data_IF_163064571633
#
_entry.id   IF_163064571633
#
_cell.length_a   1.000
_cell.length_b   1.000
_cell.length_c   1.000
_cell.angle_alpha   90.00
_cell.angle_beta   90.00
_cell.angle_gamma   90.00
#
_symmetry.space_group_name_H-M   'P 1'
#
loop_
_entity.id
_entity.type
_entity.pdbx_description
1 polymer ?
#
# COMPACT_ATOMS: atom_id res chain seq x y z
N UNK A 1 2.58 12.62 0.79
CA UNK A 1 1.49 12.59 -0.06
C UNK A 1 1.11 14.30 0.35
N UNK A 2 1.51 15.12 -0.58
CA UNK A 2 1.18 16.74 -0.60
C UNK A 2 0.74 17.14 -2.09
N UNK A 3 0.47 16.00 -2.92
CA UNK A 3 0.21 16.14 -4.42
C UNK A 3 -1.27 15.29 -4.83
N UNK A 4 -2.46 15.23 -4.12
CA UNK A 4 -3.02 14.52 -4.37
C UNK A 4 -3.63 13.17 -4.70
N UNK A 5 -2.30 12.31 -4.88
CA UNK A 5 -1.73 11.45 -5.46
C UNK A 5 -1.54 11.49 -6.80
N UNK A 6 -1.13 12.52 -7.28
CA UNK A 6 -0.28 13.02 -8.41
C UNK A 6 0.81 12.72 -8.52
N UNK A 7 1.21 11.76 -8.63
CA UNK A 7 3.40 11.42 -8.16
C UNK A 7 3.99 10.22 -9.26
N UNK A 8 3.09 9.88 -10.37
CA UNK A 8 3.39 9.22 -11.36
C UNK A 8 4.66 9.49 -12.58
N UNK A 9 4.49 10.73 -12.57
CA UNK A 9 5.61 11.47 -13.59
C UNK A 9 7.13 12.24 -12.26
N UNK A 10 6.46 12.45 -11.50
CA UNK A 10 7.62 13.55 -10.65
C UNK A 10 8.48 12.20 -10.20
N UNK A 11 7.55 10.96 -8.95
CA UNK A 11 7.85 9.78 -8.60
C UNK A 11 9.08 9.63 -7.86
N UNK A 12 9.65 10.70 -7.35
CA UNK A 12 10.86 10.58 -6.62
C UNK A 12 10.68 10.26 -4.63
N UNK A 13 11.75 9.61 -4.48
CA UNK A 13 11.84 9.08 -3.24
C UNK A 13 11.01 7.98 -2.92
N UNK A 14 10.77 7.56 -1.90
CA UNK A 14 10.42 7.00 -1.67
C UNK A 14 8.29 6.96 -1.64
N UNK A 15 8.14 7.64 -1.42
CA UNK A 15 7.05 8.09 -1.69
C UNK A 15 6.53 7.97 -3.30
N UNK A 16 7.48 7.90 -3.49
CA UNK A 16 7.20 8.06 -5.59
C UNK A 16 7.32 6.38 -5.72
N UNK A 17 7.93 5.66 -4.94
CA UNK A 17 8.09 4.40 -5.51
C UNK A 17 6.42 3.68 -5.14
N UNK A 18 5.95 4.02 -4.29
CA UNK A 18 4.04 3.71 -4.05
C UNK A 18 3.46 4.29 -5.10
N UNK A 19 4.10 4.97 -5.93
CA UNK A 19 2.93 5.67 -6.86
C UNK A 19 3.61 4.80 -8.66
N UNK A 20 4.91 4.49 -8.76
CA UNK A 20 5.51 4.30 -9.85
C UNK A 20 6.65 3.09 -9.61
N UNK A 21 6.75 2.05 -10.38
CA UNK A 21 7.52 0.91 -10.02
C UNK A 21 8.98 1.31 -10.51
N UNK A 22 8.72 2.44 -11.22
CA UNK A 22 10.53 3.65 -11.53
C UNK A 22 10.71 4.21 -10.84
N UNK A 23 9.97 4.47 -9.85
CA UNK A 23 10.33 5.96 -8.75
C UNK A 23 11.47 5.78 -8.39
N UNK A 24 12.32 4.35 -7.53
CA UNK A 24 13.11 4.51 -6.78
C UNK A 24 14.62 4.14 -7.89
N UNK A 25 14.56 4.83 -9.04
CA UNK A 25 15.53 5.54 -9.80
C UNK A 25 15.73 6.15 -10.38
N UNK A 26 14.58 7.47 -9.87
CA UNK A 26 14.49 8.67 -10.34
C UNK A 26 15.22 9.63 -9.21
N UNK A 27 15.91 10.30 -9.12
CA UNK A 27 16.92 11.05 -8.44
C UNK A 27 15.69 12.50 -8.37
N UNK A 28 16.23 12.90 -6.88
CA UNK A 28 15.90 14.33 -6.84
C UNK A 28 16.44 15.53 -7.65
N UNK A 29 16.17 16.55 -7.68
CA UNK A 29 16.90 17.30 -8.78
C UNK A 29 18.02 18.38 -7.95
N UNK A 30 18.13 17.82 -6.65
CA UNK A 30 19.33 19.02 -5.84
C UNK A 30 20.23 17.36 -5.30
N UNK A 31 20.07 16.35 -5.94
CA UNK A 31 21.08 15.04 -5.28
C UNK A 31 22.12 15.47 -6.10
N UNK A 32 23.29 15.44 -5.07
CA UNK A 32 24.82 15.61 -6.17
C UNK A 32 25.24 14.26 -5.70
N UNK A 33 24.94 13.43 -4.78
CA UNK A 33 26.24 12.24 -4.36
C UNK A 33 25.65 10.79 -5.12
N UNK A 34 26.90 10.20 -5.14
CA UNK A 34 26.78 8.79 -5.95
C UNK A 34 25.67 7.66 -5.17
N UNK A 35 25.90 8.10 -4.13
CA UNK A 35 25.05 7.08 -3.21
C UNK A 35 23.96 7.80 -2.23
N UNK A 36 22.65 7.89 -2.40
CA UNK A 36 21.36 8.29 -1.62
C UNK A 36 21.14 6.64 -0.58
N UNK A 37 20.48 7.48 0.49
CA UNK A 37 19.82 6.71 1.00
C UNK A 37 18.56 7.26 1.92
N UNK A 38 17.01 6.47 1.35
CA UNK A 38 15.93 7.18 2.26
C UNK A 38 15.41 5.86 3.06
N UNK A 39 14.94 6.92 4.28
CA UNK A 39 14.03 6.02 5.32
C UNK A 39 12.91 6.68 6.04
N UNK A 40 12.01 5.91 5.91
CA UNK A 40 10.59 6.40 6.17
C UNK A 40 9.59 6.07 7.05
N UNK A 41 8.74 6.43 8.35
CA UNK A 41 8.22 5.23 9.23
C UNK A 41 6.80 6.40 9.74
N UNK A 42 6.07 5.43 9.73
CA UNK A 42 4.60 6.44 10.42
C UNK A 42 3.88 5.74 10.95
N UNK A 43 3.35 6.46 11.46
CA UNK A 43 1.55 5.69 12.62
C UNK A 43 0.50 6.84 12.54
N UNK A 44 -0.68 5.98 12.14
CA UNK A 44 -1.85 6.59 11.97
C UNK A 44 -3.27 5.92 13.07
N UNK A 45 -3.15 7.08 14.08
CA UNK A 45 -4.61 6.83 15.17
C UNK A 45 -6.05 7.09 14.36
N UNK A 46 -6.95 6.05 15.28
CA UNK A 46 -8.11 6.76 14.52
C UNK A 46 -8.51 8.01 15.53
N UNK A 47 -8.66 8.66 14.41
CA UNK A 47 -9.46 10.33 14.61
C UNK A 47 -10.66 9.78 14.81
N UNK A 48 -11.45 10.43 14.42
CA UNK A 48 -13.78 10.36 14.26
C UNK A 48 -13.73 9.32 13.81
N UNK A 49 -13.01 8.15 13.32
CA UNK A 49 -12.89 6.92 12.73
C UNK A 49 -13.39 5.52 13.17
N UNK A 50 -12.65 6.09 14.78
CA UNK A 50 -13.34 4.75 15.65
C UNK A 50 -14.68 4.45 16.12
N UNK A 51 -15.54 4.64 15.52
CA UNK A 51 -17.00 4.59 15.99
C UNK A 51 -17.91 4.45 14.73
N UNK A 52 -17.34 4.48 13.37
CA UNK A 52 -18.10 4.05 12.21
C UNK A 52 -18.41 2.89 12.07
N UNK A 53 -20.23 3.20 11.67
CA UNK A 53 -20.86 2.07 11.13
C UNK A 53 -20.15 0.65 9.92
N UNK A 54 -19.64 0.08 10.40
CA UNK A 54 -18.84 -1.06 9.55
C UNK A 54 -19.60 -1.16 8.33
N UNK A 55 -21.00 -1.38 8.68
CA UNK A 55 -21.78 -2.39 7.50
C UNK A 55 -22.46 -0.38 6.26
N UNK A 56 -22.15 0.49 7.09
CA UNK A 56 -22.59 1.70 6.45
C UNK A 56 -24.23 1.67 5.98
N UNK A 57 -25.13 1.27 7.19
CA UNK A 57 -26.36 1.07 6.91
C UNK A 57 -27.28 2.55 7.82
N UNK A 58 -26.22 3.63 8.45
CA UNK A 58 -26.88 4.73 8.27
C UNK A 58 -27.79 4.97 9.43
N UNK A 59 -28.46 5.97 9.72
CA UNK A 59 -29.57 6.33 10.25
C UNK A 59 -30.86 5.54 10.48
N UNK A 60 -30.84 4.24 9.77
CA UNK A 60 -31.74 3.33 9.39
C UNK A 60 -31.21 2.08 10.23
N UNK A 61 -30.42 1.70 10.40
CA UNK A 61 -29.96 0.61 11.17
C UNK A 61 -30.06 0.96 12.34
N UNK A 62 -30.73 -0.07 13.65
CA UNK A 62 -30.89 -0.18 15.02
C UNK A 62 -29.61 0.03 15.75
N UNK A 63 -29.73 0.66 16.58
CA UNK A 63 -28.28 1.47 17.34
C UNK A 63 -28.02 -0.39 18.30
N UNK A 64 -28.96 -1.25 18.15
CA UNK A 64 -28.74 -2.10 18.92
C UNK A 64 -28.12 -3.72 18.25
N UNK A 65 -27.90 -3.35 16.98
CA UNK A 65 -27.64 -4.33 15.79
C UNK A 65 -26.88 -3.69 15.19
N UNK A 66 -26.08 -2.35 15.47
CA UNK A 66 -24.92 -1.86 14.28
C UNK A 66 -23.58 -2.45 15.52
N UNK A 67 -22.61 -2.85 14.20
CA UNK A 67 -21.37 -3.11 13.94
C UNK A 67 -20.43 -2.24 14.29
N UNK A 68 -19.61 -2.20 15.32
CA UNK A 68 -18.85 -1.30 14.95
C UNK A 68 -17.13 -1.23 14.80
N UNK A 69 -16.70 -0.45 14.04
CA UNK A 69 -15.09 -0.48 13.94
C UNK A 69 -14.83 0.30 14.87
N UNK A 70 -13.49 -0.23 15.67
CA UNK A 70 -12.87 0.19 16.88
C UNK A 70 -11.15 -0.01 16.22
N UNK A 71 -10.68 0.75 17.40
CA UNK A 71 -9.08 0.61 17.35
C UNK A 71 -8.80 0.23 15.89
N UNK A 72 -8.71 1.66 15.49
CA UNK A 72 -8.10 1.46 13.81
C UNK A 72 -6.51 2.04 14.14
N UNK A 73 -5.23 0.92 13.43
CA UNK A 73 -3.69 1.45 13.97
C UNK A 73 -3.46 1.25 12.29
N UNK A 74 -2.96 2.19 11.06
CA UNK A 74 -2.11 2.08 10.30
C UNK A 74 -0.91 2.49 11.13
N UNK A 75 0.30 1.12 10.46
CA UNK A 75 1.79 1.72 10.70
C UNK A 75 2.10 1.62 8.98
N UNK A 76 3.43 2.33 9.05
CA UNK A 76 4.19 2.41 7.63
C UNK A 76 5.61 2.43 7.82
N UNK A 77 6.75 1.80 6.99
CA UNK A 77 7.61 2.37 6.77
C UNK A 77 8.41 1.67 5.48
N UNK A 78 8.93 2.13 5.20
CA UNK A 78 10.05 2.04 3.65
C UNK A 78 11.53 2.10 4.11
N UNK A 79 12.23 1.77 3.44
CA UNK A 79 13.86 2.25 3.05
C UNK A 79 14.09 2.48 1.31
N UNK A 80 14.86 3.01 1.01
CA UNK A 80 15.17 3.27 -0.34
C UNK A 80 16.64 3.53 -0.25
N UNK A 81 17.51 2.70 -1.33
CA UNK A 81 18.67 3.28 -2.07
C UNK A 81 18.97 3.50 -2.99
N UNK A 82 19.61 3.94 -3.30
CA UNK A 82 20.27 4.86 -5.20
C UNK A 82 21.53 5.05 -5.12
N UNK A 83 22.13 4.40 -6.11
CA UNK A 83 23.49 3.91 -6.48
C UNK A 83 23.51 4.36 -7.97
N UNK A 84 24.63 5.56 -8.40
CA UNK A 84 24.09 6.02 -9.74
C UNK A 84 22.69 5.90 -10.30
N UNK A 85 22.38 5.40 -11.60
CA UNK A 85 21.25 5.10 -12.07
C UNK A 85 20.36 3.82 -11.46
N UNK A 86 20.92 2.85 -10.85
CA UNK A 86 20.29 2.30 -10.08
C UNK A 86 19.28 2.70 -8.71
N UNK A 87 18.17 1.56 -8.52
CA UNK A 87 17.87 2.20 -7.40
C UNK A 87 16.86 1.09 -6.53
N UNK A 88 16.83 0.67 -5.68
CA UNK A 88 15.72 -0.16 -4.84
C UNK A 88 14.84 0.68 -4.03
N UNK A 89 13.82 -0.11 -3.67
CA UNK A 89 12.91 0.62 -2.64
C UNK A 89 12.26 -0.71 -2.26
N UNK A 90 12.06 -0.70 -0.47
CA UNK A 90 10.89 -1.75 0.10
C UNK A 90 10.70 -1.28 1.00
N UNK A 91 8.77 -1.19 1.37
CA UNK A 91 7.88 -0.57 2.24
C UNK A 91 7.28 -2.05 2.59
N UNK A 92 6.67 -1.70 3.40
CA UNK A 92 5.42 -2.29 4.31
C UNK A 92 4.10 -1.33 5.05
N UNK A 93 3.20 -1.91 4.92
CA UNK A 93 1.97 -1.12 5.37
C UNK A 93 0.74 -2.16 5.67
N UNK A 94 0.81 -1.59 7.14
CA UNK A 94 -0.01 -2.71 8.20
C UNK A 94 -1.23 -1.74 8.47
N UNK A 95 -2.42 -2.06 8.04
CA UNK A 95 -3.81 -1.80 8.37
C UNK A 95 -4.62 -2.39 9.40
N UNK A 96 -4.84 -2.41 10.52
CA UNK A 96 -5.55 -3.57 11.86
C UNK A 96 -6.87 -2.19 12.13
N UNK A 97 -7.59 -2.91 11.90
CA UNK A 97 -9.02 -2.98 12.51
C UNK A 97 -10.05 -3.66 13.44
N UNK A 98 -10.21 -3.52 13.82
CA UNK A 98 -11.44 -4.76 15.36
C UNK A 98 -13.00 -4.06 14.62
N UNK A 99 -13.83 -5.34 14.68
CA UNK A 99 -15.33 -5.22 14.20
C UNK A 99 -15.78 -5.88 15.66
N UNK A 100 -16.46 -5.14 16.39
CA UNK A 100 -17.72 -5.54 17.58
C UNK A 100 -18.78 -6.01 17.16
N UNK A 101 -19.43 -7.18 17.72
CA UNK A 101 -20.67 -6.98 17.73
C UNK A 101 -21.83 -6.69 18.39
N UNK A 102 -22.97 -6.52 18.24
CA UNK A 102 -24.01 -5.31 18.75
C UNK A 102 -24.14 -5.84 20.63
N UNK A 103 -24.42 -4.73 21.48
CA UNK A 103 -24.29 -4.43 22.47
C UNK A 103 -25.81 -6.15 23.42
N UNK A 104 -25.81 -6.69 22.75
CA UNK A 104 -26.87 -7.42 23.18
C UNK A 104 -26.32 -8.38 24.48
N UNK A 105 -25.31 -8.88 24.09
CA UNK A 105 -24.34 -9.91 25.07
C UNK A 105 -24.09 -9.88 25.99
N UNK A 106 -23.54 -10.55 27.12
CA UNK A 106 -22.78 -10.29 28.17
C UNK A 106 -20.95 -10.02 27.86
N UNK A 107 -20.52 -11.33 27.01
CA UNK A 107 -19.33 -11.43 26.86
C UNK A 107 -19.41 -10.93 25.17
N UNK A 108 -18.50 -10.15 24.82
CA UNK A 108 -18.61 -9.56 23.20
C UNK A 108 -17.71 -10.41 22.37
N UNK A 109 -17.79 -11.91 21.41
CA UNK A 109 -16.92 -11.68 20.15
C UNK A 109 -16.90 -11.00 19.37
N UNK A 110 -15.82 -10.33 19.11
CA UNK A 110 -15.18 -9.46 18.14
C UNK A 110 -13.81 -10.50 17.07
N UNK A 111 -13.74 -9.42 16.02
CA UNK A 111 -12.76 -10.04 15.07
C UNK A 111 -11.95 -9.30 14.82
N UNK A 112 -10.90 -9.08 14.99
CA UNK A 112 -9.89 -8.07 14.44
C UNK A 112 -9.19 -8.71 12.80
N UNK A 113 -9.63 -7.75 12.09
CA UNK A 113 -8.61 -7.80 10.33
C UNK A 113 -7.70 -7.24 10.18
N UNK A 114 -6.33 -7.64 10.18
CA UNK A 114 -5.44 -6.89 9.77
C UNK A 114 -4.93 -7.33 8.37
N UNK A 115 -4.66 -6.15 7.36
CA UNK A 115 -4.26 -6.56 6.14
C UNK A 115 -2.92 -5.67 6.09
N UNK A 116 -1.90 -6.49 5.23
CA UNK A 116 -0.53 -5.80 5.60
C UNK A 116 0.14 -5.93 4.05
N UNK A 117 0.22 -4.88 3.08
CA UNK A 117 1.24 -4.89 2.04
C UNK A 117 2.54 -4.92 2.20
N UNK A 118 3.35 -5.27 2.10
CA UNK A 118 4.81 -5.35 0.99
C UNK A 118 4.88 -5.58 -0.34
N UNK A 119 5.98 -4.40 -0.64
CA UNK A 119 6.12 -4.18 -1.84
C UNK A 119 7.47 -3.67 -1.94
N UNK A 120 8.30 -3.97 -2.84
CA UNK A 120 9.99 -4.70 -2.90
C UNK A 120 10.19 -4.31 -4.41
N UNK A 121 10.98 -3.20 -4.91
CA UNK A 121 11.46 -2.55 -6.31
C UNK A 121 12.39 -2.18 -6.60
N UNK A 122 12.56 -2.39 -7.77
CA UNK A 122 14.00 -2.37 -8.26
C UNK A 122 14.18 -1.77 -9.54
N UNK A 123 14.91 -0.28 -9.92
CA UNK A 123 14.69 0.38 -11.36
C UNK A 123 16.17 0.97 -11.61
N UNK A 124 16.81 1.07 -12.83
CA UNK A 124 17.13 1.21 -13.60
C UNK A 124 17.35 2.45 -14.75
N UNK A 125 17.92 3.74 -14.54
CA UNK A 125 17.96 4.79 -15.33
C UNK A 125 19.14 4.18 -16.40
N UNK A 126 18.25 4.39 -18.07
CA UNK A 126 19.21 4.39 -19.11
C UNK A 126 19.02 5.76 -19.85
N UNK A 127 20.24 6.46 -20.68
CA UNK A 127 20.26 7.59 -21.25
C UNK A 127 20.45 8.81 -20.75
N UNK A 128 21.31 8.72 -19.68
CA UNK A 128 21.75 9.68 -18.42
C UNK A 128 20.30 9.86 -17.63
N UNK A 129 19.64 9.06 -17.61
CA UNK A 129 18.24 8.65 -16.50
C UNK A 129 17.18 9.90 -17.66
N UNK A 130 17.08 9.72 -18.54
CA UNK A 130 16.24 9.75 -19.42
C UNK A 130 14.86 8.90 -19.66
N UNK A 131 15.53 7.47 -19.65
CA UNK A 131 14.53 6.61 -19.23
C UNK A 131 14.78 6.04 -18.40
N UNK A 132 13.91 5.42 -17.35
CA UNK A 132 13.94 5.01 -16.36
C UNK A 132 12.65 3.49 -16.39
N UNK A 133 13.56 2.26 -16.12
CA UNK A 133 12.52 2.05 -15.93
C UNK A 133 12.65 0.49 -15.18
N UNK A 134 11.17 0.20 -14.21
CA UNK A 134 11.37 -0.52 -12.80
C UNK A 134 10.64 -1.54 -12.71
N UNK A 135 10.64 -2.76 -11.66
CA UNK A 135 9.80 -3.64 -11.97
C UNK A 135 10.10 -4.20 -10.01
N UNK A 136 9.24 -4.66 -9.86
CA UNK A 136 8.81 -5.42 -8.37
C UNK A 136 7.73 -6.22 -7.70
N UNK A 137 7.71 -6.55 -7.29
CA UNK A 137 6.61 -7.66 -6.53
C UNK A 137 5.97 -7.08 -5.16
N UNK A 138 4.55 -7.13 -5.03
CA UNK A 138 4.02 -6.81 -4.23
C UNK A 138 2.76 -8.17 -3.31
N UNK A 139 3.55 -7.90 -2.35
CA UNK A 139 2.39 -9.05 -1.66
C UNK A 139 1.53 -8.66 -0.71
N UNK A 140 0.42 -9.53 -0.26
CA UNK A 140 -0.70 -8.59 0.60
C UNK A 140 -1.45 -10.07 1.45
N UNK A 141 -1.09 -9.74 2.71
CA UNK A 141 -1.20 -10.85 3.81
C UNK A 141 -2.35 -10.14 4.45
N UNK A 142 -3.56 -11.05 4.57
CA UNK A 142 -4.91 -10.93 5.37
C UNK A 142 -4.89 -11.66 6.74
N UNK A 143 -4.47 -11.35 7.95
CA UNK A 143 -5.25 -11.98 9.26
C UNK A 143 -6.10 -11.69 9.74
N UNK A 144 -7.20 -12.86 10.31
CA UNK A 144 -8.61 -12.65 10.61
C UNK A 144 -7.92 -13.47 12.31
N UNK A 145 -8.22 -12.57 13.35
CA UNK A 145 -7.83 -12.96 14.78
C UNK A 145 -9.20 -12.67 15.26
N UNK A 146 -9.88 -14.01 16.23
CA UNK A 146 -10.99 -13.58 16.94
C UNK A 146 -10.83 -13.48 18.26
N UNK A 147 -11.01 -12.50 19.23
CA UNK A 147 -11.11 -11.66 20.56
C UNK A 147 -12.26 -11.84 21.23
N UNK A 148 -12.76 -12.06 22.54
CA UNK A 148 -13.55 -11.61 23.19
C UNK A 148 -14.36 -13.02 23.02
N UNK A 149 -15.54 -13.57 24.11
CA UNK A 149 -15.76 -14.81 24.36
C UNK A 149 -15.20 -15.55 25.72
N UNK A 150 -15.65 -16.98 25.70
CA UNK A 150 -15.24 -17.99 26.49
C UNK A 150 -13.89 -18.45 26.20
N UNK A 151 -13.53 -18.02 24.43
CA UNK A 151 -12.30 -18.99 24.11
C UNK A 151 -11.18 -17.91 24.13
N UNK A 152 -10.06 -18.20 24.29
CA UNK A 152 -8.73 -17.43 24.11
C UNK A 152 -8.48 -16.84 22.51
N UNK A 153 -8.09 -15.60 22.50
CA UNK A 153 -8.00 -15.15 21.52
C UNK A 153 -7.07 -16.13 20.04
N UNK A 154 -7.51 -16.25 18.91
CA UNK A 154 -6.69 -17.60 18.19
C UNK A 154 -6.51 -16.53 16.20
N UNK A 155 -5.87 -16.89 15.94
CA UNK A 155 -5.27 -16.57 14.72
C UNK A 155 -6.56 -17.99 13.74
N UNK A 156 -7.87 -17.16 13.29
CA UNK A 156 -8.39 -18.30 12.17
C UNK A 156 -8.36 -18.31 10.90
N UNK A 157 -7.45 -17.06 10.21
CA UNK A 157 -7.41 -17.64 8.93
C UNK A 157 -6.25 -16.02 8.31
N UNK A 158 -5.41 -16.76 7.92
CA UNK A 158 -4.44 -16.04 7.15
C UNK A 158 -4.74 -16.10 5.66
N UNK A 159 -4.35 -15.35 4.54
CA UNK A 159 -4.31 -15.03 3.17
C UNK A 159 -3.29 -14.98 3.04
N UNK A 160 -2.12 -15.16 1.86
CA UNK A 160 -0.99 -14.60 1.08
C UNK A 160 -1.57 -14.53 -0.56
N UNK A 161 -1.12 -13.53 -1.23
CA UNK A 161 -1.53 -13.38 -2.26
C UNK A 161 0.39 -12.51 -2.63
N UNK A 162 0.44 -12.51 -4.27
CA UNK A 162 1.73 -11.69 -4.64
C UNK A 162 1.63 -11.68 -5.84
N UNK A 163 1.70 -10.43 -6.24
CA UNK A 163 1.48 -10.19 -7.55
C UNK A 163 2.57 -9.19 -8.50
N UNK A 164 3.05 -8.91 -9.64
CA UNK A 164 3.92 -8.55 -9.83
C UNK A 164 3.83 -6.70 -10.51
N UNK A 165 4.68 -6.44 -10.28
CA UNK A 165 4.82 -4.44 -10.71
C UNK A 165 5.73 -4.43 -11.43
N UNK A 166 5.11 -3.17 -13.04
CA UNK A 166 6.29 -2.46 -13.37
C UNK A 166 5.79 -1.18 -13.87
N UNK A 167 6.92 -0.64 -13.98
CA UNK A 167 6.62 1.11 -14.39
C UNK A 167 8.07 1.35 -15.51
N UNK A 168 7.47 2.64 -16.01
CA UNK A 168 8.23 3.46 -16.86
C UNK A 168 8.15 4.72 -16.54
N UNK A 169 9.40 6.00 -16.95
CA UNK A 169 9.26 6.98 -16.92
C UNK A 169 10.44 7.21 -18.02
N UNK A 170 9.56 8.17 -19.04
CA UNK A 170 10.40 8.99 -19.53
C UNK A 170 10.47 10.65 -19.93
N UNK A 171 11.58 10.99 -19.64
CA UNK A 171 12.10 12.63 -18.99
C UNK A 171 13.08 13.35 -20.23
N UNK A 172 13.00 13.34 -21.74
CA UNK A 172 14.13 14.14 -22.77
C UNK A 172 14.53 15.25 -21.69
N UNK A 173 15.74 15.26 -22.13
CA UNK A 173 16.34 16.55 -21.71
C UNK A 173 15.93 17.90 -22.19
N UNK A 174 15.73 17.88 -23.23
CA UNK A 174 14.99 19.11 -24.01
C UNK A 174 13.42 19.42 -24.02
N UNK A 175 12.83 18.67 -23.86
CA UNK A 175 11.61 19.07 -23.91
C UNK A 175 11.37 19.27 -22.02
N UNK A 176 9.94 19.86 -22.30
CA UNK A 176 9.64 20.67 -20.63
C UNK A 176 8.38 19.48 -20.09
N UNK A 177 8.66 17.88 -20.35
CA UNK A 177 7.19 17.08 -19.93
C UNK A 177 8.31 15.86 -19.57
N UNK A 178 7.46 15.31 -18.92
CA UNK A 178 8.13 14.11 -18.14
C UNK A 178 6.86 12.77 -18.55
N UNK A 179 6.82 11.69 -19.21
CA UNK A 179 5.83 10.84 -19.18
C UNK A 179 5.94 9.93 -18.20
N UNK A 180 4.76 9.20 -17.52
CA UNK A 180 5.05 8.11 -16.86
C UNK A 180 3.67 7.00 -16.57
N UNK A 181 4.19 5.60 -16.56
CA UNK A 181 3.04 4.25 -16.84
C UNK A 181 3.64 3.50 -15.63
N UNK A 182 2.78 3.22 -14.41
CA UNK A 182 3.05 2.12 -13.91
C UNK A 182 1.74 0.93 -13.71
N UNK A 183 2.08 0.03 -13.75
CA UNK A 183 1.06 -1.52 -14.43
C UNK A 183 1.69 -2.54 -12.67
N UNK A 184 0.33 -2.39 -12.03
CA UNK A 184 0.19 -3.41 -10.84
C UNK A 184 -0.71 -4.90 -11.55
N UNK A 185 0.05 -5.45 -10.87
CA UNK A 185 -0.44 -7.01 -11.48
C UNK A 185 -1.86 -7.23 -10.48
N UNK A 186 -3.16 -7.61 -10.53
CA UNK A 186 -4.12 -8.43 -9.77
C UNK A 186 -3.64 -8.85 -8.83
N UNK A 187 -3.62 -9.13 -7.43
CA UNK A 187 -3.87 -9.84 -6.57
C UNK A 187 -4.60 -11.25 -6.28
N UNK A 188 -4.77 -12.66 -6.35
CA UNK A 188 -5.63 -13.69 -5.59
C UNK A 188 -4.95 -13.97 -4.24
N UNK A 189 -5.26 -13.43 -3.49
CA UNK A 189 -4.70 -14.41 -2.09
C UNK A 189 -5.63 -15.36 -1.63
N UNK A 190 -5.10 -16.67 -1.37
CA UNK A 190 -5.48 -18.11 -0.85
C UNK A 190 -4.79 -18.18 0.55
N UNK A 191 -5.94 -19.05 1.11
CA UNK A 191 -5.46 -19.00 2.72
C UNK A 191 -4.69 -20.08 2.58
N UNK A 192 -3.39 -19.91 3.46
CA UNK A 192 -2.34 -20.18 3.70
C UNK A 192 -2.34 -20.70 4.97
N UNK A 193 -3.19 -20.22 5.87
CA UNK A 193 -3.14 -20.87 7.45
C UNK A 193 -4.85 -20.90 7.75
N UNK A 194 -5.56 -21.78 8.05
CA UNK A 194 -6.92 -22.21 8.34
C UNK A 194 -7.08 -23.14 9.36
N UNK A 195 -6.64 -23.36 11.11
CA UNK A 195 -6.72 -24.29 11.70
C UNK A 195 -8.56 -24.57 11.95
N UNK A 196 -9.62 -23.78 10.94
CA UNK A 196 -10.82 -23.95 11.38
C UNK A 196 -11.21 -24.53 10.32
N UNK A 197 -10.67 -25.37 9.45
CA UNK A 197 -11.36 -25.74 7.99
C UNK A 197 -12.29 -26.81 8.47
N UNK A 198 -13.60 -26.61 8.21
CA UNK A 198 -14.61 -27.57 8.21
C UNK A 198 -14.54 -27.79 7.24
N UNK A 199 -15.39 -29.59 7.52
CA UNK A 199 -15.35 -30.19 5.98
C UNK A 199 -16.84 -29.61 4.70
N UNK A 200 -17.52 -28.74 5.66
CA UNK A 200 -18.69 -28.21 5.38
C UNK A 200 -18.27 -26.81 3.88
N UNK A 201 -18.91 -27.01 3.32
CA UNK A 201 -18.66 -25.78 1.94
C UNK A 201 -18.63 -24.22 2.15
N UNK A 202 -18.99 -23.50 3.83
CA UNK A 202 -18.70 -22.53 4.20
C UNK A 202 -17.62 -22.59 5.42
N UNK A 203 -16.64 -21.69 5.13
CA UNK A 203 -15.48 -21.97 6.45
C UNK A 203 -15.78 -20.64 7.53
N UNK A 204 -15.88 -21.28 8.75
CA UNK A 204 -16.19 -20.62 9.90
C UNK A 204 -15.29 -20.26 11.12
N UNK A 205 -15.38 -18.86 11.74
CA UNK A 205 -14.85 -19.06 12.83
C UNK A 205 -15.68 -18.75 13.94
N UNK A 206 -15.84 -19.34 14.57
CA UNK A 206 -17.21 -19.19 16.07
C UNK A 206 -18.25 -18.57 15.02
N UNK A 207 -18.88 -17.77 15.77
CA UNK A 207 -19.68 -16.99 14.86
C UNK A 207 -19.73 -16.59 13.66
N UNK A 208 -19.03 -16.28 12.88
CA UNK A 208 -18.35 -15.62 11.64
C UNK A 208 -18.01 -16.37 10.59
N UNK A 209 -18.65 -16.09 9.32
CA UNK A 209 -18.54 -16.83 8.19
C UNK A 209 -17.15 -15.93 7.32
N UNK A 210 -16.18 -17.06 7.32
CA UNK A 210 -14.95 -16.40 6.32
C UNK A 210 -14.77 -16.45 5.55
N UNK A 211 -14.77 -15.11 4.22
CA UNK A 211 -14.53 -15.70 3.02
C UNK A 211 -13.58 -16.66 2.81
N UNK A 212 -13.65 -17.42 1.58
CA UNK A 212 -12.95 -18.27 0.51
C UNK A 212 -11.41 -17.58 0.01
N UNK A 213 -11.78 -16.67 -0.18
CA UNK A 213 -10.72 -15.75 -1.58
C UNK A 213 -10.65 -14.29 -1.41
N UNK A 214 -9.85 -13.63 -0.63
CA UNK A 214 -9.62 -11.89 -1.27
C UNK A 214 -8.72 -11.75 -2.35
N UNK A 215 -9.16 -10.81 -3.13
CA UNK A 215 -8.74 -10.54 -4.64
C UNK A 215 -8.51 -8.87 -4.67
N UNK A 216 -7.87 -8.61 -5.14
CA UNK A 216 -7.32 -7.15 -5.49
C UNK A 216 -7.26 -6.94 -6.78
N UNK A 217 -7.63 -6.39 -7.45
CA UNK A 217 -7.65 -5.87 -9.37
C UNK A 217 -6.67 -5.57 -9.54
N UNK A 218 -5.89 -5.90 -11.08
CA UNK A 218 -5.12 -5.19 -11.29
C UNK A 218 -5.57 -3.75 -12.13
N UNK A 219 -4.44 -2.54 -11.86
CA UNK A 219 -4.61 -1.29 -11.88
C UNK A 219 -3.44 -0.68 -12.86
N UNK A 220 -3.66 0.34 -13.69
CA UNK A 220 -2.42 0.77 -14.87
C UNK A 220 -2.94 2.58 -14.77
N UNK A 221 -1.90 3.48 -14.02
CA UNK A 221 -1.60 4.28 -13.99
C UNK A 221 -1.07 4.86 -14.96
N UNK A 222 -1.06 6.15 -15.59
CA UNK A 222 -0.48 7.13 -16.25
C UNK A 222 -0.72 8.63 -16.12
N UNK A 223 0.45 8.97 -16.38
CA UNK A 223 0.87 10.30 -15.78
C UNK A 223 2.19 11.08 -16.51
N UNK A 224 1.55 12.44 -16.71
CA UNK A 224 2.35 13.50 -17.93
C UNK A 224 2.79 14.83 -16.34
N UNK A 225 3.74 15.08 -16.43
CA UNK A 225 3.96 15.88 -15.89
C UNK A 225 4.72 17.34 -16.94
N UNK A 226 4.06 18.43 -16.46
CA UNK A 226 4.82 19.80 -17.60
C UNK A 226 5.59 20.17 -16.63
N UNK A 227 6.50 20.93 -16.70
CA UNK A 227 7.33 22.28 -16.39
C UNK A 227 7.01 23.42 -16.68
N UNK A 228 5.97 24.18 -16.59
CA UNK A 228 5.82 25.56 -17.25
C UNK A 228 6.40 26.31 -16.16
N UNK A 229 7.57 26.69 -16.80
CA UNK A 229 8.57 28.04 -16.38
C UNK A 229 9.89 27.72 -16.34
N UNK A 230 10.61 28.92 -16.37
CA UNK A 230 11.99 28.91 -16.76
C UNK A 230 12.57 29.21 -15.35
N UNK A 231 12.94 28.24 -14.28
CA UNK A 231 13.88 28.26 -13.15
C UNK A 231 15.22 28.81 -13.45
N UNK A 232 15.72 29.80 -13.66
CA UNK A 232 16.49 30.32 -13.93
C UNK A 232 17.97 29.23 -13.44
N UNK A 233 18.78 28.48 -14.07
CA UNK A 233 19.73 28.01 -13.94
C UNK A 233 20.48 27.64 -15.16
N UNK A 234 20.62 28.57 -16.14
CA UNK A 234 22.23 29.01 -16.61
C UNK A 234 22.95 28.92 -15.54
N UNK A 235 24.44 28.34 -15.64
CA UNK A 235 25.71 29.25 -15.13
C UNK A 235 26.04 28.39 -16.97
N UNK A 236 25.99 29.05 -18.02
CA UNK A 236 27.08 29.74 -19.04
C UNK A 236 28.46 29.46 -18.54
N UNK A 237 29.27 28.25 -17.93
CA UNK A 237 30.84 28.07 -18.07
C UNK A 237 31.22 27.19 -18.56
N UNK A 238 31.70 27.30 -20.00
CA UNK A 238 33.31 26.81 -20.63
C UNK A 238 34.29 26.88 -19.86
N UNK A 239 34.80 26.26 -19.15
CA UNK A 239 36.29 26.34 -19.39
C UNK A 239 36.64 25.01 -19.05
#
# INVERSE_FOLDING_TARGET
>A
MSLAGANTAQASSLDGSAANAAAPAMRNMFSVRWFDIDVDAGISFPGSFGSSDFQNRGSRGSASSVDRTRQFLNLYGGASMQFGNFGVAASIDSFRYDVELPETQAVRPGVSVTFTRYTALAAYGFFDNQLVLGGGIRALTTGIQQFGGTEPSREVLTFLGVAPEAGAIWKPKTLPFSFGATFRGGISAAPVFNPNRSTDTIQRAGAFVLPSTVTAPWELELGVALQLGRGRSTPSGSI
#
